data_IF_294290305813
#
_entry.id   IF_294290305813
#
_cell.length_a   1.000
_cell.length_b   1.000
_cell.length_c   1.000
_cell.angle_alpha   90.00
_cell.angle_beta   90.00
_cell.angle_gamma   90.00
#
_symmetry.space_group_name_H-M   'P 1'
#
loop_
_entity.id
_entity.type
_entity.pdbx_description
1 polymer ?
2 non-polymer ?
3 non-polymer ?
4 non-polymer ?
5 water ?
#
# COMPACT_ATOMS: atom_id res chain seq x y z
N UNK A 1 16.96 -10.12 -1.23
CA UNK A 1 15.77 -9.24 -1.26
C UNK A 1 15.69 -8.35 -0.03
N UNK A 2 14.51 -8.30 0.61
CA UNK A 2 14.32 -7.53 1.83
C UNK A 2 13.56 -8.40 2.83
N UNK A 3 13.81 -8.23 4.14
CA UNK A 3 13.06 -9.01 5.12
C UNK A 3 11.71 -8.35 5.35
N UNK A 4 10.64 -9.16 5.30
CA UNK A 4 9.25 -8.75 5.51
C UNK A 4 8.81 -9.20 6.91
N UNK A 5 8.10 -8.38 7.73
CA UNK A 5 7.75 -7.00 7.40
C UNK A 5 8.93 -6.05 7.27
N UNK A 6 8.79 -5.09 6.35
CA UNK A 6 9.85 -4.17 6.00
C UNK A 6 9.37 -2.76 6.33
N UNK A 7 10.25 -1.96 6.94
CA UNK A 7 9.95 -0.55 7.19
C UNK A 7 10.75 0.34 6.25
N UNK A 8 10.04 1.10 5.39
CA UNK A 8 10.71 2.08 4.57
C UNK A 8 10.47 3.47 5.15
N UNK A 9 11.51 4.16 5.67
CA UNK A 9 11.33 5.55 6.09
C UNK A 9 11.03 6.45 4.88
N UNK A 10 10.12 7.42 5.09
CA UNK A 10 9.74 8.41 4.09
C UNK A 10 10.17 9.78 4.64
N UNK A 11 11.39 10.27 4.32
CA UNK A 11 11.96 11.39 5.08
C UNK A 11 11.15 12.68 4.88
N UNK A 12 10.62 13.30 5.95
CA UNK A 12 9.80 14.49 5.73
C UNK A 12 8.43 14.15 5.17
N UNK A 13 8.00 12.90 5.41
CA UNK A 13 6.67 12.45 5.01
C UNK A 13 6.49 12.40 3.50
N UNK A 14 5.23 12.44 3.08
CA UNK A 14 4.99 12.43 1.65
C UNK A 14 4.49 13.79 1.19
N UNK A 15 4.32 13.92 -0.13
CA UNK A 15 4.01 15.19 -0.78
C UNK A 15 3.51 14.88 -2.18
N UNK A 16 2.59 15.67 -2.78
CA UNK A 16 2.24 15.42 -4.17
C UNK A 16 3.48 15.39 -5.06
N UNK A 17 3.46 14.50 -6.07
CA UNK A 17 4.55 14.22 -7.01
C UNK A 17 5.52 13.19 -6.49
N UNK A 18 5.30 12.71 -5.25
CA UNK A 18 6.16 11.65 -4.73
C UNK A 18 5.60 10.29 -5.16
N UNK A 19 6.46 9.49 -5.81
CA UNK A 19 6.08 8.16 -6.29
C UNK A 19 6.82 7.09 -5.49
N UNK A 20 6.05 6.17 -4.89
CA UNK A 20 6.60 5.09 -4.08
C UNK A 20 6.39 3.80 -4.87
N UNK A 21 7.48 3.04 -5.04
CA UNK A 21 7.49 1.82 -5.86
C UNK A 21 7.89 0.62 -5.00
N UNK A 22 7.04 -0.43 -5.02
CA UNK A 22 7.24 -1.65 -4.27
C UNK A 22 7.29 -2.78 -5.30
N UNK A 23 8.39 -3.53 -5.30
CA UNK A 23 8.61 -4.58 -6.29
C UNK A 23 8.80 -5.88 -5.51
N UNK A 24 8.03 -6.91 -5.85
CA UNK A 24 8.26 -8.19 -5.22
C UNK A 24 7.49 -9.28 -5.97
N UNK A 25 7.36 -10.43 -5.30
CA UNK A 25 6.75 -11.61 -5.88
C UNK A 25 5.82 -12.21 -4.85
N UNK A 26 4.57 -12.49 -5.25
CA UNK A 26 3.59 -13.06 -4.33
C UNK A 26 4.00 -14.51 -4.03
N UNK A 27 3.99 -14.91 -2.75
CA UNK A 27 4.29 -16.28 -2.38
C UNK A 27 3.22 -17.21 -2.96
N UNK A 28 3.52 -18.52 -3.12
CA UNK A 28 2.48 -19.51 -3.41
C UNK A 28 1.37 -19.47 -2.35
N UNK A 29 0.11 -19.71 -2.77
CA UNK A 29 -0.99 -19.85 -1.82
C UNK A 29 -1.02 -18.66 -0.84
N UNK A 30 -0.77 -17.45 -1.35
CA UNK A 30 -0.80 -16.23 -0.55
C UNK A 30 -2.16 -16.03 0.11
N UNK A 31 -2.16 -15.44 1.32
CA UNK A 31 -3.37 -15.07 2.04
C UNK A 31 -3.58 -13.55 2.03
N UNK A 32 -2.50 -12.79 2.21
CA UNK A 32 -2.68 -11.35 2.27
C UNK A 32 -1.39 -10.60 1.96
N UNK A 33 -1.58 -9.32 1.61
CA UNK A 33 -0.52 -8.34 1.46
C UNK A 33 -1.00 -7.07 2.17
N UNK A 34 -0.07 -6.28 2.71
CA UNK A 34 -0.47 -5.00 3.28
C UNK A 34 0.62 -3.96 3.06
N UNK A 35 0.19 -2.76 2.69
CA UNK A 35 1.00 -1.54 2.74
C UNK A 35 0.37 -0.66 3.80
N UNK A 36 1.22 -0.12 4.69
CA UNK A 36 0.70 0.76 5.73
C UNK A 36 1.54 2.04 5.73
N UNK A 37 0.98 3.11 5.15
CA UNK A 37 1.60 4.42 5.19
C UNK A 37 1.19 5.06 6.51
N UNK A 38 2.17 5.20 7.40
CA UNK A 38 1.88 5.60 8.78
C UNK A 38 2.33 7.03 9.07
N UNK A 39 1.51 7.70 9.88
CA UNK A 39 1.85 8.94 10.57
C UNK A 39 1.95 8.58 12.05
N UNK A 40 3.18 8.35 12.52
CA UNK A 40 3.33 7.78 13.87
C UNK A 40 2.50 6.50 14.00
N UNK A 41 1.67 6.42 15.06
CA UNK A 41 0.91 5.19 15.27
C UNK A 41 -0.30 5.10 14.35
N UNK A 42 -0.72 6.24 13.77
CA UNK A 42 -1.88 6.23 12.88
C UNK A 42 -1.49 5.63 11.53
N UNK A 43 -2.47 5.07 10.82
CA UNK A 43 -2.26 4.58 9.46
C UNK A 43 -3.03 5.46 8.49
N UNK A 44 -2.32 6.34 7.76
CA UNK A 44 -2.95 7.26 6.82
C UNK A 44 -3.61 6.51 5.66
N UNK A 45 -2.91 5.49 5.15
CA UNK A 45 -3.35 4.74 4.00
C UNK A 45 -2.93 3.29 4.16
N UNK A 46 -3.95 2.45 4.39
CA UNK A 46 -3.79 1.01 4.47
C UNK A 46 -4.31 0.40 3.19
N UNK A 47 -3.45 -0.38 2.51
CA UNK A 47 -3.79 -1.00 1.23
C UNK A 47 -3.60 -2.51 1.38
N UNK A 48 -4.72 -3.26 1.39
CA UNK A 48 -4.70 -4.63 1.90
C UNK A 48 -5.39 -5.59 0.93
N UNK A 49 -4.65 -6.16 -0.05
CA UNK A 49 -5.14 -7.31 -0.84
C UNK A 49 -5.40 -8.53 0.04
N UNK A 50 -6.62 -9.05 -0.03
CA UNK A 50 -6.99 -10.26 0.69
C UNK A 50 -7.32 -11.32 -0.35
N UNK A 51 -6.64 -12.48 -0.28
CA UNK A 51 -6.77 -13.50 -1.31
C UNK A 51 -7.97 -14.41 -1.08
N UNK A 52 -8.51 -14.43 0.14
CA UNK A 52 -9.57 -15.37 0.45
C UNK A 52 -10.38 -14.85 1.63
N UNK A 53 -11.29 -13.94 1.29
CA UNK A 53 -12.31 -13.46 2.19
C UNK A 53 -13.61 -14.01 1.64
N UNK A 54 -14.15 -15.04 2.31
CA UNK A 54 -15.37 -15.71 1.85
C UNK A 54 -15.21 -16.18 0.39
N UNK A 55 -14.02 -16.71 0.04
CA UNK A 55 -13.73 -17.29 -1.27
C UNK A 55 -13.73 -16.24 -2.38
N UNK A 56 -13.50 -14.98 -2.00
CA UNK A 56 -13.34 -13.92 -2.99
C UNK A 56 -12.05 -13.15 -2.70
N UNK A 57 -11.45 -12.58 -3.75
CA UNK A 57 -10.27 -11.74 -3.62
C UNK A 57 -10.74 -10.29 -3.67
N UNK A 58 -10.20 -9.48 -2.75
CA UNK A 58 -10.68 -8.11 -2.60
C UNK A 58 -9.51 -7.30 -2.07
N UNK A 59 -9.41 -6.07 -2.53
CA UNK A 59 -8.46 -5.15 -1.92
C UNK A 59 -9.21 -4.22 -0.97
N UNK A 60 -8.76 -4.18 0.29
CA UNK A 60 -9.40 -3.37 1.31
C UNK A 60 -8.50 -2.18 1.61
N UNK A 61 -9.06 -0.96 1.57
CA UNK A 61 -8.29 0.22 1.93
C UNK A 61 -8.97 0.91 3.11
N UNK A 62 -8.16 1.54 3.96
CA UNK A 62 -8.70 2.15 5.17
C UNK A 62 -7.66 3.06 5.81
N UNK A 63 -8.08 3.77 6.87
CA UNK A 63 -7.25 4.67 7.65
C UNK A 63 -7.48 4.30 9.11
N UNK A 64 -6.41 4.35 9.91
CA UNK A 64 -6.50 4.05 11.33
C UNK A 64 -6.09 5.31 12.08
N UNK A 65 -6.99 5.79 12.96
CA UNK A 65 -6.73 6.99 13.73
C UNK A 65 -6.99 6.67 15.20
N UNK A 66 -5.98 6.94 16.06
CA UNK A 66 -6.10 6.71 17.49
C UNK A 66 -6.54 5.27 17.73
N UNK A 67 -5.95 4.38 16.93
CA UNK A 67 -6.13 2.95 17.11
C UNK A 67 -7.48 2.43 16.62
N UNK A 68 -8.24 3.23 15.85
CA UNK A 68 -9.56 2.83 15.40
C UNK A 68 -9.62 2.83 13.88
N UNK A 69 -10.07 1.72 13.28
CA UNK A 69 -10.20 1.68 11.82
C UNK A 69 -11.43 2.48 11.42
N UNK A 70 -11.36 3.18 10.28
CA UNK A 70 -12.52 3.90 9.78
C UNK A 70 -13.33 3.06 8.81
N UNK A 71 -14.00 3.73 7.87
CA UNK A 71 -14.83 3.06 6.89
C UNK A 71 -13.97 2.47 5.77
N UNK A 72 -14.17 1.18 5.46
CA UNK A 72 -13.37 0.53 4.43
C UNK A 72 -13.78 1.03 3.06
N UNK A 73 -12.81 1.13 2.14
CA UNK A 73 -13.09 1.26 0.71
C UNK A 73 -12.65 -0.02 0.03
N UNK A 74 -13.57 -0.66 -0.71
CA UNK A 74 -13.26 -1.96 -1.29
C UNK A 74 -13.29 -1.91 -2.81
N UNK A 75 -12.38 -2.68 -3.42
CA UNK A 75 -12.13 -2.80 -4.85
C UNK A 75 -11.99 -4.29 -5.20
N UNK A 76 -12.89 -4.78 -6.09
CA UNK A 76 -12.91 -6.17 -6.55
C UNK A 76 -11.97 -6.45 -7.73
N UNK A 77 -11.54 -5.39 -8.44
CA UNK A 77 -10.44 -5.56 -9.38
C UNK A 77 -9.20 -5.99 -8.60
N UNK A 78 -8.61 -7.13 -8.98
CA UNK A 78 -7.62 -7.77 -8.13
C UNK A 78 -6.45 -8.27 -8.97
N UNK A 79 -5.45 -7.40 -9.23
CA UNK A 79 -4.40 -7.73 -10.19
C UNK A 79 -3.32 -8.72 -9.72
N UNK A 80 -3.33 -9.11 -8.45
CA UNK A 80 -2.31 -9.98 -7.89
C UNK A 80 -2.65 -11.46 -8.13
N UNK A 81 -1.60 -12.27 -8.25
CA UNK A 81 -1.72 -13.71 -8.37
C UNK A 81 -0.62 -14.39 -7.57
N UNK A 82 -1.01 -15.45 -6.84
CA UNK A 82 -0.04 -16.23 -6.10
C UNK A 82 1.09 -16.65 -7.04
N UNK A 83 2.33 -16.47 -6.57
CA UNK A 83 3.50 -16.94 -7.29
C UNK A 83 4.03 -15.95 -8.33
N UNK A 84 3.33 -14.83 -8.56
CA UNK A 84 3.73 -13.99 -9.68
C UNK A 84 4.38 -12.68 -9.22
N UNK A 85 5.36 -12.15 -9.98
CA UNK A 85 6.01 -10.86 -9.67
C UNK A 85 5.08 -9.67 -9.90
N UNK A 86 5.18 -8.68 -9.01
CA UNK A 86 4.30 -7.52 -9.09
C UNK A 86 5.11 -6.24 -8.93
N UNK A 87 4.51 -5.14 -9.39
CA UNK A 87 5.02 -3.82 -9.05
C UNK A 87 3.85 -2.95 -8.63
N UNK A 88 3.97 -2.32 -7.44
CA UNK A 88 2.95 -1.41 -6.97
C UNK A 88 3.57 -0.01 -7.00
N UNK A 89 2.87 0.91 -7.65
CA UNK A 89 3.29 2.30 -7.70
C UNK A 89 2.20 3.09 -7.01
N UNK A 90 2.59 3.81 -5.95
CA UNK A 90 1.69 4.70 -5.23
C UNK A 90 2.15 6.12 -5.48
N UNK A 91 1.35 6.87 -6.23
CA UNK A 91 1.72 8.25 -6.53
C UNK A 91 0.87 9.15 -5.65
N UNK A 92 1.52 10.04 -4.92
CA UNK A 92 0.76 10.97 -4.10
C UNK A 92 0.31 12.11 -5.04
N UNK A 93 -1.02 12.32 -5.15
CA UNK A 93 -1.56 13.46 -5.87
C UNK A 93 -2.14 14.42 -4.83
N UNK A 94 -2.53 15.66 -5.20
CA UNK A 94 -3.03 16.63 -4.22
C UNK A 94 -4.19 16.19 -3.35
N UNK A 95 -5.14 15.41 -3.91
CA UNK A 95 -6.33 15.02 -3.16
C UNK A 95 -6.38 13.52 -2.84
N UNK A 96 -5.51 12.70 -3.46
CA UNK A 96 -5.58 11.26 -3.28
C UNK A 96 -4.22 10.59 -3.51
N UNK A 97 -4.08 9.38 -2.94
CA UNK A 97 -3.09 8.41 -3.40
C UNK A 97 -3.62 7.70 -4.64
N UNK A 98 -2.78 7.62 -5.70
CA UNK A 98 -3.18 6.94 -6.92
C UNK A 98 -2.38 5.65 -7.06
N UNK A 99 -3.05 4.49 -7.15
CA UNK A 99 -2.27 3.27 -7.10
C UNK A 99 -2.39 2.56 -8.43
N UNK A 100 -1.24 2.21 -9.02
CA UNK A 100 -1.21 1.35 -10.20
C UNK A 100 -0.43 0.08 -9.88
N UNK A 101 -0.88 -1.04 -10.47
CA UNK A 101 -0.17 -2.30 -10.29
C UNK A 101 0.19 -2.78 -11.69
N UNK A 102 1.47 -3.11 -11.90
CA UNK A 102 1.93 -3.64 -13.18
C UNK A 102 1.52 -2.67 -14.28
N UNK A 103 1.66 -1.36 -14.01
CA UNK A 103 1.47 -0.29 -14.98
C UNK A 103 0.01 -0.11 -15.37
N UNK A 104 -0.91 -0.76 -14.63
CA UNK A 104 -2.33 -0.54 -14.87
C UNK A 104 -2.95 0.17 -13.66
N UNK A 105 -3.68 1.25 -13.93
CA UNK A 105 -4.32 1.99 -12.85
C UNK A 105 -5.24 1.05 -12.08
N UNK A 106 -5.19 1.12 -10.73
CA UNK A 106 -6.02 0.24 -9.90
C UNK A 106 -7.09 1.01 -9.12
N UNK A 107 -6.67 1.97 -8.29
CA UNK A 107 -7.63 2.67 -7.44
C UNK A 107 -7.03 4.00 -7.00
N UNK A 108 -7.91 4.89 -6.54
CA UNK A 108 -7.50 6.11 -5.87
C UNK A 108 -8.09 6.09 -4.47
N UNK A 109 -7.39 6.72 -3.52
CA UNK A 109 -7.89 6.74 -2.16
C UNK A 109 -7.72 8.15 -1.65
N UNK A 110 -8.83 8.83 -1.41
CA UNK A 110 -8.79 10.25 -1.05
C UNK A 110 -8.06 10.44 0.28
N UNK A 111 -7.38 11.59 0.45
CA UNK A 111 -6.61 11.83 1.67
C UNK A 111 -7.53 12.03 2.87
N UNK A 112 -7.39 11.20 3.92
CA UNK A 112 -8.15 11.47 5.13
C UNK A 112 -7.25 12.17 6.13
N UNK A 113 -6.00 11.69 6.20
CA UNK A 113 -4.93 12.34 6.95
C UNK A 113 -4.41 13.51 6.12
N UNK A 114 -4.42 14.72 6.73
CA UNK A 114 -4.16 15.95 5.98
C UNK A 114 -2.68 16.32 6.08
N UNK A 115 -2.01 15.91 7.17
CA UNK A 115 -0.61 16.28 7.36
C UNK A 115 0.29 15.30 6.61
N UNK A 116 0.39 15.52 5.30
CA UNK A 116 1.09 14.58 4.43
C UNK A 116 2.56 14.45 4.80
N UNK A 117 3.16 15.57 5.24
CA UNK A 117 4.59 15.61 5.52
C UNK A 117 4.91 14.97 6.87
N UNK A 118 3.92 14.32 7.50
CA UNK A 118 4.13 13.56 8.74
C UNK A 118 3.88 12.07 8.55
N UNK A 119 3.51 11.67 7.33
CA UNK A 119 3.35 10.26 6.95
C UNK A 119 4.76 9.75 6.62
N UNK A 120 5.52 9.38 7.66
CA UNK A 120 6.98 9.29 7.54
C UNK A 120 7.50 7.86 7.50
N UNK A 121 6.61 6.88 7.41
CA UNK A 121 7.07 5.50 7.24
C UNK A 121 6.07 4.71 6.40
N UNK A 122 6.59 3.77 5.59
CA UNK A 122 5.76 2.76 4.95
C UNK A 122 6.15 1.38 5.46
N UNK A 123 5.16 0.69 6.03
CA UNK A 123 5.30 -0.71 6.41
C UNK A 123 4.80 -1.59 5.27
N UNK A 124 5.62 -2.58 4.90
CA UNK A 124 5.28 -3.51 3.84
C UNK A 124 5.28 -4.91 4.44
N UNK A 125 4.13 -5.61 4.39
CA UNK A 125 3.98 -6.87 5.11
C UNK A 125 3.17 -7.85 4.26
N UNK A 126 3.19 -9.12 4.72
CA UNK A 126 2.36 -10.11 4.05
C UNK A 126 3.14 -11.19 3.32
N UNK A 127 2.40 -11.94 2.51
CA UNK A 127 2.87 -13.20 1.98
C UNK A 127 3.60 -12.93 0.66
N UNK A 128 4.68 -12.13 0.73
CA UNK A 128 5.44 -11.74 -0.46
C UNK A 128 6.92 -11.99 -0.20
N UNK A 129 7.66 -12.15 -1.29
CA UNK A 129 9.10 -11.97 -1.30
C UNK A 129 9.29 -10.54 -1.77
N UNK A 130 9.83 -9.67 -0.91
CA UNK A 130 10.04 -8.27 -1.30
C UNK A 130 11.42 -8.09 -1.92
N UNK A 131 11.43 -7.58 -3.15
CA UNK A 131 12.67 -7.34 -3.86
C UNK A 131 13.21 -5.95 -3.54
N UNK A 132 12.35 -4.94 -3.67
CA UNK A 132 12.83 -3.59 -3.44
C UNK A 132 11.67 -2.68 -3.08
N UNK A 133 12.01 -1.58 -2.39
CA UNK A 133 11.01 -0.57 -2.12
C UNK A 133 11.71 0.78 -2.12
N UNK A 134 11.17 1.78 -2.81
CA UNK A 134 11.88 3.05 -2.90
C UNK A 134 10.92 4.16 -3.32
N UNK A 135 11.42 5.41 -3.44
CA UNK A 135 10.59 6.54 -3.86
C UNK A 135 11.41 7.45 -4.77
N UNK A 136 10.70 8.30 -5.50
CA UNK A 136 11.28 9.24 -6.44
C UNK A 136 10.30 10.40 -6.61
N UNK A 137 10.83 11.60 -6.86
CA UNK A 137 9.98 12.74 -7.11
C UNK A 137 9.83 12.88 -8.62
N UNK A 138 8.59 12.88 -9.08
CA UNK A 138 8.32 13.01 -10.54
C UNK A 138 7.75 14.38 -10.89
X LIG B 1 -9.53 -5.48 9.76
X LIG B 1 -8.16 -6.15 9.83
X LIG B 1 -7.06 -5.10 9.77
X LIG B 1 -7.26 -4.12 8.61
X LIG B 1 -8.64 -3.50 8.74
X LIG B 1 -8.97 -2.53 7.61
X LIG B 1 -8.06 -6.88 11.06
X LIG B 1 -5.78 -5.71 9.68
X LIG B 1 -7.11 -4.79 7.34
X LIG B 1 -9.63 -4.54 8.70
X LIG B 1 -10.27 -1.98 7.82
X LIG B 1 -10.87 -6.69 9.56
X LIG C 1 -12.28 -5.23 11.99
X LIG C 1 -14.78 -7.16 10.12
X LIG C 1 -14.13 -7.33 8.73
X LIG C 1 -13.37 -6.05 8.38
X LIG C 1 -12.39 -5.65 9.49
X LIG C 1 -13.16 -5.57 10.82
X LIG C 1 -13.75 -6.85 11.07
X LIG C 1 -15.50 -8.38 10.64
X LIG C 1 -16.36 -8.00 11.74
X LIG C 1 -13.18 -8.38 8.72
X LIG C 1 -12.65 -6.21 7.17
X LIG C 1 -11.71 -3.89 11.99
X LIG C 1 -12.01 -5.99 12.90
X LIG D 1 -3.94 15.14 9.85
#
# INVERSE_FOLDING_TARGET
PLIVPYNLPLPGGVVPRMLITILGTVKPNANRIALDFQRGNDVAFHFNPRFNENNRRVIVCNTKLDNNWGREERQSVFPFESGKPFKIQVLVEPDHFKVAVNDAHLLQYNHRVKKLNEISKLGISGDIDLTSASYTMI
YIO C1 C2 C3 C4 C5 C6 O2 O3 O4 O5 O6 S1
VPL C7 C5' C4' C3' C2' C1' O5' C6' O6' O4' O3' N1 O7
MG MG
#
